data_IF_610220112696
#
_entry.id   IF_610220112696
#
_cell.length_a   1.000
_cell.length_b   1.000
_cell.length_c   1.000
_cell.angle_alpha   90.00
_cell.angle_beta   90.00
_cell.angle_gamma   90.00
#
_symmetry.space_group_name_H-M   'P 1'
#
loop_
_entity.id
_entity.type
_entity.pdbx_description
1 polymer ?
#
# COMPACT_ATOMS: atom_id res chain seq x y z
N UNK A 1 28.44 9.92 -4.26
CA UNK A 1 27.32 9.15 -5.13
C UNK A 1 26.68 7.77 -4.15
N UNK A 2 24.96 7.61 -4.54
CA UNK A 2 24.68 6.48 -3.74
C UNK A 2 25.26 5.28 -4.28
N UNK A 3 25.78 3.97 -2.91
CA UNK A 3 25.93 2.88 -3.64
C UNK A 3 24.48 1.87 -4.19
N UNK A 4 22.85 2.43 -3.01
CA UNK A 4 21.86 1.90 -3.88
C UNK A 4 21.34 2.98 -5.09
N UNK A 5 21.11 2.12 -6.08
CA UNK A 5 20.35 2.88 -7.41
C UNK A 5 18.96 3.57 -7.03
N UNK A 6 17.98 2.11 -6.63
CA UNK A 6 16.63 2.54 -6.92
C UNK A 6 16.08 1.03 -5.73
N UNK A 7 15.07 1.70 -5.85
CA UNK A 7 13.88 0.91 -5.35
C UNK A 7 13.44 -0.66 -6.23
N UNK A 8 13.36 -1.63 -6.01
CA UNK A 8 13.17 -2.33 -6.96
C UNK A 8 11.93 -3.12 -6.65
N UNK A 9 11.65 -3.84 -5.66
CA UNK A 9 9.80 -4.29 -5.50
C UNK A 9 9.57 -3.69 -4.12
N UNK A 10 8.71 -3.92 -3.59
CA UNK A 10 7.90 -4.14 -2.44
C UNK A 10 7.39 -5.57 -1.52
N UNK A 11 7.52 -6.06 -0.74
CA UNK A 11 7.04 -7.25 -0.21
C UNK A 11 6.28 -6.73 0.92
N UNK A 12 4.99 -7.32 0.94
CA UNK A 12 4.27 -7.63 2.14
C UNK A 12 3.98 -9.20 2.37
N UNK A 13 4.03 -8.83 3.89
CA UNK A 13 3.58 -10.42 4.14
C UNK A 13 2.45 -10.78 5.01
N UNK A 14 1.60 -11.74 4.32
CA UNK A 14 0.49 -12.54 4.74
C UNK A 14 0.48 -13.78 5.65
N UNK A 15 -0.35 -13.97 6.69
CA UNK A 15 -0.42 -15.20 7.15
C UNK A 15 -0.92 -16.25 6.05
N UNK A 16 -0.80 -17.93 5.93
CA UNK A 16 -1.37 -18.91 4.93
C UNK A 16 -2.90 -19.02 4.78
N UNK A 17 -3.52 -18.55 5.75
CA UNK A 17 -4.66 -18.37 6.01
C UNK A 17 -5.47 -17.05 5.27
N UNK A 18 -4.54 -16.14 4.82
CA UNK A 18 -4.57 -15.33 4.10
C UNK A 18 -4.48 -14.68 2.98
N UNK A 19 -4.04 -16.30 2.49
CA UNK A 19 -3.28 -15.79 0.82
C UNK A 19 -4.09 -15.68 -0.46
N UNK A 20 -5.24 -16.31 0.17
CA UNK A 20 -6.47 -15.99 -1.44
C UNK A 20 -6.86 -14.28 -1.18
N UNK A 21 -7.31 -14.46 0.01
CA UNK A 21 -8.02 -12.47 0.12
C UNK A 21 -6.97 -12.07 -0.43
N UNK A 22 -5.60 -12.35 0.16
CA UNK A 22 -4.84 -10.75 -0.30
C UNK A 22 -4.25 -10.59 -2.19
N UNK A 23 -4.35 -11.78 -2.40
CA UNK A 23 -4.54 -11.90 -3.75
C UNK A 23 -5.70 -11.31 -4.65
N UNK A 24 -6.70 -11.78 -4.36
CA UNK A 24 -7.56 -11.29 -4.64
C UNK A 24 -7.63 -9.38 -4.52
N UNK A 25 -7.73 -8.71 -3.10
CA UNK A 25 -7.04 -7.81 -2.69
C UNK A 25 -6.20 -6.99 -3.78
N UNK A 26 -5.01 -6.99 -3.98
CA UNK A 26 -4.26 -6.82 -4.72
C UNK A 26 -4.84 -6.36 -6.49
N UNK A 27 -5.50 -8.15 -6.93
CA UNK A 27 -5.78 -8.11 -8.01
C UNK A 27 -7.03 -7.54 -8.55
N UNK A 28 -8.07 -7.50 -7.58
CA UNK A 28 -9.43 -7.29 -8.19
C UNK A 28 -9.57 -5.96 -7.28
N UNK A 29 -9.43 -5.46 -6.15
CA UNK A 29 -9.90 -4.23 -5.72
C UNK A 29 -8.50 -3.34 -5.58
N UNK A 30 -7.90 -3.36 -5.64
CA UNK A 30 -6.69 -2.66 -5.71
C UNK A 30 -6.31 -1.96 -7.18
N UNK A 31 -6.36 -3.35 -8.23
CA UNK A 31 -6.49 -3.80 -9.42
C UNK A 31 -5.06 -3.47 -10.24
N UNK A 32 -3.63 -4.04 -9.44
CA UNK A 32 -2.41 -4.52 -9.81
C UNK A 32 -2.56 -5.72 -10.25
N UNK A 33 -2.13 -5.15 -11.32
CA UNK A 33 -1.61 -6.44 -12.81
C UNK A 33 -0.52 -7.49 -12.47
N UNK A 34 -1.23 -8.71 -12.36
CA UNK A 34 -0.49 -10.08 -11.86
C UNK A 34 0.29 -10.98 -13.17
N UNK A 35 1.33 -11.26 -12.57
CA UNK A 35 3.01 -11.13 -13.01
C UNK A 35 2.95 -12.87 -12.93
N UNK A 36 3.60 -13.33 -13.70
CA UNK A 36 3.94 -14.59 -13.41
C UNK A 36 5.22 -14.82 -12.86
N UNK A 37 5.48 -15.32 -11.50
CA UNK A 37 6.76 -15.87 -10.47
C UNK A 37 7.49 -15.86 -11.38
N UNK A 38 9.12 -15.58 -10.78
CA UNK A 38 10.33 -16.59 -11.16
C UNK A 38 9.89 -18.14 -10.85
N UNK A 39 10.29 -18.88 -11.32
CA UNK A 39 9.92 -20.53 -11.12
C UNK A 39 10.80 -20.78 -9.91
N UNK A 40 12.05 -20.22 -9.90
CA UNK A 40 13.09 -20.33 -8.40
C UNK A 40 12.04 -19.98 -7.04
N UNK A 41 10.89 -19.56 -7.39
CA UNK A 41 10.33 -18.83 -6.05
C UNK A 41 9.06 -19.64 -5.11
N UNK A 42 8.69 -20.87 -6.21
CA UNK A 42 7.31 -21.40 -6.13
C UNK A 42 6.04 -20.96 -6.32
N UNK A 43 5.19 -21.72 -6.13
CA UNK A 43 3.79 -21.64 -6.63
C UNK A 43 3.03 -20.62 -4.94
N UNK A 44 3.79 -20.48 -3.68
CA UNK A 44 2.85 -19.55 -2.96
C UNK A 44 3.40 -18.23 -3.16
N UNK A 45 2.26 -16.92 -2.81
CA UNK A 45 2.14 -16.05 -2.89
C UNK A 45 1.56 -15.26 -4.43
N UNK A 46 2.14 -14.50 -4.42
CA UNK A 46 2.12 -13.51 -6.05
C UNK A 46 2.70 -12.20 -6.10
N UNK A 47 2.95 -12.21 -7.38
CA UNK A 47 4.09 -10.66 -7.95
C UNK A 47 2.95 -9.99 -8.78
N UNK A 48 2.91 -8.82 -8.64
CA UNK A 48 2.09 -7.78 -9.18
C UNK A 48 2.92 -6.68 -9.90
N UNK A 49 2.63 -6.20 -10.77
CA UNK A 49 2.98 -4.88 -11.37
C UNK A 49 2.15 -3.68 -10.90
N UNK A 50 2.77 -3.21 -10.18
CA UNK A 50 1.91 -1.33 -9.37
C UNK A 50 2.25 -0.72 -10.63
N UNK A 51 3.22 -0.31 -11.05
CA UNK A 51 3.92 0.75 -12.14
C UNK A 51 4.52 0.14 -13.24
N UNK A 52 4.33 0.42 -14.75
CA UNK A 52 5.57 -0.01 -15.86
C UNK A 52 6.43 1.32 -16.17
N UNK A 53 5.98 2.27 -15.71
CA UNK A 53 7.00 3.79 -16.24
C UNK A 53 7.33 4.47 -15.10
N UNK A 54 8.20 4.51 -13.57
CA UNK A 54 9.47 3.22 -13.85
C UNK A 54 8.48 2.25 -13.47
N UNK A 55 9.24 1.07 -13.58
CA UNK A 55 8.75 -0.47 -13.22
C UNK A 55 8.76 -0.67 -11.59
N UNK A 56 7.66 -0.89 -10.92
CA UNK A 56 7.72 -1.47 -10.03
C UNK A 56 6.83 -2.90 -9.28
N UNK A 57 7.34 -3.69 -8.63
CA UNK A 57 6.24 -4.74 -8.24
C UNK A 57 6.08 -4.31 -6.71
N UNK A 58 5.29 -5.52 -6.54
CA UNK A 58 4.55 -5.81 -5.00
C UNK A 58 4.34 -7.22 -5.05
N UNK A 59 4.98 -7.25 -3.91
CA UNK A 59 5.08 -9.11 -3.98
C UNK A 59 4.71 -9.47 -2.81
N UNK A 60 3.59 -10.14 -2.48
CA UNK A 60 3.01 -10.85 -1.50
C UNK A 60 3.47 -12.47 -1.44
N UNK A 61 3.86 -12.26 0.27
CA UNK A 61 4.98 -13.55 0.88
C UNK A 61 3.79 -13.87 1.47
N UNK A 62 4.47 -15.22 1.73
CA UNK A 62 3.31 -15.95 2.97
C UNK A 62 3.96 -15.98 4.00
N UNK A 63 3.79 -15.30 5.35
CA UNK A 63 4.91 -15.49 6.58
C UNK A 63 4.28 -16.53 7.38
N UNK A 64 4.79 -17.82 7.68
CA UNK A 64 4.22 -18.72 8.61
C UNK A 64 4.30 -18.09 10.21
N UNK A 65 3.81 -19.22 10.58
CA UNK A 65 3.50 -18.50 12.37
C UNK A 65 3.14 -17.03 12.74
N UNK A 66 2.72 -16.25 11.79
CA UNK A 66 2.39 -15.02 11.85
C UNK A 66 0.69 -14.88 11.93
N UNK A 67 -0.38 -14.24 12.72
CA UNK A 67 -1.67 -14.22 12.09
C UNK A 67 -1.93 -12.64 11.94
N UNK A 68 -3.17 -12.46 11.12
CA UNK A 68 -3.30 -11.08 11.02
C UNK A 68 -3.61 -10.05 11.58
N UNK A 69 -4.40 -10.42 13.14
CA UNK A 69 -4.09 -9.75 14.21
C UNK A 69 -3.02 -9.53 15.10
N UNK A 70 -2.03 -10.10 14.77
CA UNK A 70 -0.05 -9.72 15.07
C UNK A 70 -0.18 -8.23 14.46
N UNK A 71 -0.72 -8.49 13.59
CA UNK A 71 -0.21 -6.76 12.34
C UNK A 71 -1.22 -5.42 12.70
N UNK A 72 -2.08 -5.87 13.49
CA UNK A 72 -3.52 -5.26 13.54
C UNK A 72 -2.81 -3.82 14.72
N UNK A 73 -1.60 -3.22 15.09
CA UNK A 73 -1.09 -1.90 15.29
C UNK A 73 -1.03 -0.80 14.27
N UNK A 74 -2.36 0.32 14.88
CA UNK A 74 -2.53 1.00 13.70
C UNK A 74 -1.99 2.38 14.16
N UNK A 75 -0.53 2.27 14.29
CA UNK A 75 0.49 3.52 14.64
C UNK A 75 0.87 3.75 12.54
N UNK A 76 0.66 4.80 12.73
CA UNK A 76 1.57 5.18 11.60
C UNK A 76 2.51 5.48 11.34
N UNK A 77 3.08 5.41 12.61
CA UNK A 77 4.85 5.16 12.75
C UNK A 77 5.34 3.98 12.58
N UNK A 78 4.44 3.26 12.03
CA UNK A 78 4.85 1.75 11.87
C UNK A 78 5.09 0.89 10.42
N UNK A 79 5.86 0.36 10.03
CA UNK A 79 6.32 -0.39 8.66
C UNK A 79 4.78 -0.51 7.79
N UNK A 80 4.78 0.82 7.11
CA UNK A 80 4.04 0.80 5.48
C UNK A 80 3.87 1.00 4.64
N UNK A 81 3.18 0.55 3.04
CA UNK A 81 3.27 0.86 2.38
C UNK A 81 2.77 2.13 1.52
N UNK A 82 2.81 3.37 0.64
CA UNK A 82 2.39 4.24 0.44
C UNK A 82 2.26 4.07 -1.26
N UNK A 83 0.77 4.59 -1.50
CA UNK A 83 0.71 4.61 -2.62
C UNK A 83 -0.25 5.95 -3.20
N UNK A 84 0.09 6.25 -3.89
CA UNK A 84 -0.74 7.61 -4.64
C UNK A 84 -1.48 7.54 -5.57
N UNK A 85 -2.81 8.04 -5.30
CA UNK A 85 -3.99 7.70 -6.39
C UNK A 85 -4.12 9.03 -6.88
N UNK A 86 -5.02 8.96 -7.88
CA UNK A 86 -5.14 10.34 -8.98
C UNK A 86 -6.53 10.90 -8.03
N UNK A 87 -7.16 10.25 -7.30
CA UNK A 87 -8.69 11.03 -6.60
C UNK A 87 -8.60 10.12 -5.55
N UNK A 88 -8.14 10.88 -4.07
CA UNK A 88 -8.56 10.17 -2.80
C UNK A 88 -10.03 10.23 -2.47
N UNK A 89 -10.75 11.35 -2.57
CA UNK A 89 -12.65 11.17 -2.69
C UNK A 89 -12.98 9.86 -3.22
N UNK A 90 -12.94 9.41 -4.59
CA UNK A 90 -12.98 7.95 -5.65
C UNK A 90 -12.47 7.14 -4.50
N UNK A 91 -11.23 7.22 -4.38
CA UNK A 91 -10.66 5.59 -3.60
C UNK A 91 -11.14 5.38 -2.05
N UNK A 92 -11.13 6.72 -1.63
CA UNK A 92 -11.99 6.38 -0.34
C UNK A 92 -13.52 5.85 -0.46
N UNK A 93 -14.30 6.26 -1.29
CA UNK A 93 -15.26 5.30 -1.68
C UNK A 93 -15.18 4.06 -1.98
N UNK A 94 -14.68 3.73 -3.32
CA UNK A 94 -14.25 2.16 -3.56
C UNK A 94 -14.04 1.43 -2.49
N UNK A 95 -13.14 2.06 -1.31
CA UNK A 95 -12.77 1.32 -0.23
C UNK A 95 -14.04 0.61 0.63
N UNK A 96 -14.69 1.96 1.13
CA UNK A 96 -15.56 2.18 1.85
C UNK A 96 -16.73 1.07 1.56
N UNK A 97 -17.21 0.96 0.17
CA UNK A 97 -17.90 0.00 -0.56
C UNK A 97 -17.48 -1.32 -0.18
N UNK A 98 -16.23 -1.12 -0.83
CA UNK A 98 -15.93 -2.88 -0.33
C UNK A 98 -15.65 -3.39 1.16
N UNK A 99 -16.32 -2.39 2.27
CA UNK A 99 -16.38 -3.01 3.76
C UNK A 99 -14.58 -2.80 4.32
N UNK A 100 -13.93 -1.94 3.72
CA UNK A 100 -12.49 -1.69 4.70
C UNK A 100 -12.50 -0.21 5.72
N UNK A 101 -12.08 -0.21 6.43
CA UNK A 101 -12.13 -0.27 7.93
C UNK A 101 -11.09 1.63 7.18
N UNK A 102 -11.13 2.79 7.23
CA UNK A 102 -10.77 3.63 6.72
C UNK A 102 -10.07 4.55 7.50
N UNK A 103 -8.74 4.49 8.34
CA UNK A 103 -7.97 4.55 9.15
C UNK A 103 -7.98 6.47 8.85
N UNK A 104 -8.40 6.97 9.23
CA UNK A 104 -7.67 8.52 9.57
C UNK A 104 -6.99 9.27 10.26
N UNK A 105 -6.04 10.08 9.06
CA UNK A 105 -4.69 10.75 9.86
C UNK A 105 -5.06 12.36 9.20
N UNK A 106 -3.79 13.10 9.69
CA UNK A 106 -3.93 14.65 9.74
C UNK A 106 -3.15 14.14 8.37
N UNK A 107 -3.02 15.33 7.19
CA UNK A 107 -2.46 15.21 6.19
C UNK A 107 -1.02 16.03 6.50
N UNK A 108 -0.36 15.07 5.81
CA UNK A 108 0.65 15.80 5.79
C UNK A 108 1.52 16.83 5.14
N UNK A 109 2.25 17.75 5.53
CA UNK A 109 2.17 19.06 5.02
C UNK A 109 4.06 20.12 5.37
N UNK A 110 4.37 20.88 4.46
CA UNK A 110 5.76 21.22 4.62
C UNK A 110 6.06 22.99 4.42
N UNK A 111 5.71 23.64 5.00
CA UNK A 111 5.73 25.18 4.42
C UNK A 111 7.00 25.51 3.51
N UNK A 112 8.20 25.19 4.10
CA UNK A 112 9.51 25.60 3.34
C UNK A 112 9.77 24.22 2.34
N UNK A 113 9.20 23.19 2.26
CA UNK A 113 9.20 22.23 1.02
C UNK A 113 8.19 22.36 -0.28
N UNK A 114 7.45 23.69 0.49
CA UNK A 114 5.95 24.26 -0.68
C UNK A 114 5.21 22.90 -0.96
N UNK A 115 5.07 22.16 0.08
CA UNK A 115 3.93 20.74 0.19
C UNK A 115 2.33 20.47 0.71
N UNK A 116 1.79 20.35 1.04
CA UNK A 116 0.43 19.75 1.08
C UNK A 116 0.14 18.67 0.64
N UNK A 117 -0.17 17.46 1.29
CA UNK A 117 -0.88 15.97 0.94
C UNK A 117 -1.45 15.10 2.11
N UNK A 118 -3.37 15.26 1.20
CA UNK A 118 -3.98 14.76 2.41
C UNK A 118 -4.13 12.90 1.99
N UNK A 119 -4.20 12.20 3.21
CA UNK A 119 -4.10 10.72 3.16
C UNK A 119 -5.19 10.45 4.26
N UNK A 120 -4.88 9.16 4.12
CA UNK A 120 -5.69 7.77 4.71
C UNK A 120 -4.90 6.88 4.81
N UNK A 121 -5.30 5.85 5.87
CA UNK A 121 -4.84 4.22 6.02
C UNK A 121 -6.16 3.22 5.45
N UNK A 122 -5.47 2.33 5.43
CA UNK A 122 -6.42 0.99 5.00
C UNK A 122 -5.59 -0.21 5.65
N UNK A 123 -5.84 -0.93 5.29
CA UNK A 123 -5.41 -2.52 5.70
C UNK A 123 -5.82 -3.45 4.48
N UNK A 124 -4.72 -4.56 4.35
CA UNK A 124 -5.00 -5.40 3.27
C UNK A 124 -5.28 -6.67 4.37
N UNK A 125 -5.85 -7.72 3.46
CA UNK A 125 -5.99 -8.74 4.31
C UNK A 125 -5.47 -9.47 5.25
N UNK A 126 -4.18 -8.99 4.96
CA UNK A 126 -2.71 -9.80 6.07
C UNK A 126 -2.63 -8.85 7.28
N UNK A 127 -3.64 -8.08 7.05
CA UNK A 127 -3.34 -6.78 8.68
C UNK A 127 -2.01 -5.74 7.94
N UNK A 128 -1.61 -5.70 7.02
CA UNK A 128 -0.42 -5.02 6.40
C UNK A 128 -1.22 -3.63 5.99
N UNK A 129 -0.64 -2.76 6.97
CA UNK A 129 -0.73 -1.11 7.19
C UNK A 129 -1.10 -0.30 5.73
N UNK A 130 -1.36 0.05 4.60
CA UNK A 130 -1.18 1.08 3.32
C UNK A 130 -1.61 2.43 3.53
N UNK A 131 -0.95 3.58 2.95
CA UNK A 131 -0.94 5.02 3.25
C UNK A 131 -1.63 5.04 1.70
N UNK A 132 -3.01 5.59 1.34
CA UNK A 132 -3.34 5.94 0.61
C UNK A 132 -3.11 7.87 0.40
N UNK A 133 -2.70 8.26 -0.68
CA UNK A 133 -2.43 9.38 -0.43
C UNK A 133 -2.52 10.43 -2.06
N UNK A 134 -3.07 11.45 -1.98
CA UNK A 134 -3.27 11.92 -3.30
C UNK A 134 -1.83 13.04 -3.94
N UNK A 135 -1.77 13.25 -5.18
CA UNK A 135 -1.06 13.73 -5.58
C UNK A 135 -0.62 15.06 -4.66
N UNK A 136 0.84 15.78 -4.41
CA UNK A 136 1.24 16.77 -3.75
C UNK A 136 0.80 18.22 -4.44
N UNK A 137 0.25 18.94 -3.20
CA UNK A 137 -0.42 20.28 -3.76
C UNK A 137 0.72 21.25 -3.21
N UNK A 138 0.79 22.55 -3.60
CA UNK A 138 1.46 23.42 -2.78
C UNK A 138 0.71 23.83 -1.79
N UNK A 139 1.74 23.96 -0.47
CA UNK A 139 1.27 24.55 0.79
C UNK A 139 -0.02 25.40 0.93
N UNK A 140 -0.98 25.77 1.50
CA UNK A 140 -1.53 26.71 1.88
C UNK A 140 -1.62 27.14 3.02
N UNK A 141 -1.56 27.80 3.99
CA UNK A 141 -2.04 28.43 5.41
C UNK A 141 -2.96 28.51 5.62
N UNK A 142 -3.90 28.50 4.96
CA UNK A 142 -5.41 28.43 4.77
C UNK A 142 -6.16 27.35 5.16
N UNK A 143 -5.33 26.00 4.78
CA UNK A 143 -5.45 24.87 5.34
C UNK A 143 -5.14 24.63 6.52
N UNK A 144 -4.40 25.37 7.21
CA UNK A 144 -3.51 24.93 8.03
C UNK A 144 -3.75 25.98 9.42
#
# INVERSE_FOLDING_TARGET
MAVLTRVDHMNVQVPPDREEAAIAFYRDLIGFRPLKKPDSLGPRGGHFCVSEDPWYELHVGIARGTSADDLKDNSPLRNHLAFQVADLAAARRKFEEAGLEIIEVEATYSKERDFHQDRFFIRDPGGNLLEILEPRRAYDSADH
#
